data_IF_841505677512
#
_entry.id   IF_841505677512
#
_cell.length_a   1.000
_cell.length_b   1.000
_cell.length_c   1.000
_cell.angle_alpha   90.00
_cell.angle_beta   90.00
_cell.angle_gamma   90.00
#
_symmetry.space_group_name_H-M   'P 1'
#
loop_
_entity.id
_entity.type
_entity.pdbx_description
1 polymer ?
#
# COMPACT_ATOMS: atom_id res chain seq x y z
N UNK A 1 8.33 18.18 -14.25
CA UNK A 1 8.07 17.67 -13.08
C UNK A 1 9.17 17.96 -11.97
N UNK A 2 8.53 18.75 -10.41
CA UNK A 2 9.47 19.20 -9.53
C UNK A 2 9.96 17.65 -8.83
N UNK A 3 10.97 17.20 -8.92
CA UNK A 3 11.12 16.43 -7.93
C UNK A 3 11.33 17.00 -6.17
N UNK A 4 11.43 15.94 -5.44
CA UNK A 4 10.91 15.92 -4.26
C UNK A 4 12.84 16.39 -3.54
N UNK A 5 12.59 17.53 -2.92
CA UNK A 5 13.78 18.05 -2.07
C UNK A 5 13.99 17.00 -1.04
N UNK A 6 12.73 16.39 -0.15
CA UNK A 6 12.84 15.70 1.01
C UNK A 6 12.04 14.59 1.08
N UNK A 7 12.98 13.76 1.20
CA UNK A 7 13.34 12.17 1.23
C UNK A 7 12.02 11.98 2.56
N UNK A 8 11.28 10.99 3.06
CA UNK A 8 9.98 10.44 3.46
C UNK A 8 9.76 9.37 3.89
N UNK A 9 9.45 8.87 4.34
CA UNK A 9 8.65 7.75 5.04
C UNK A 9 7.11 7.98 5.67
N UNK A 10 6.45 6.84 5.41
CA UNK A 10 4.68 6.73 6.28
C UNK A 10 4.32 5.61 6.15
N UNK A 11 4.66 4.76 7.30
CA UNK A 11 3.73 3.75 7.57
C UNK A 11 2.10 4.22 7.70
N UNK A 12 0.97 3.36 7.21
CA UNK A 12 -0.15 3.39 7.38
C UNK A 12 -0.83 2.00 7.51
N UNK A 13 -1.65 2.33 8.45
CA UNK A 13 -1.97 1.40 9.32
C UNK A 13 -3.74 1.35 9.38
N UNK A 14 -4.24 -0.47 9.00
CA UNK A 14 -5.63 -0.65 8.48
C UNK A 14 -5.86 -1.15 9.83
N UNK A 15 -7.25 -0.34 10.37
CA UNK A 15 -7.98 -1.12 11.03
C UNK A 15 -9.17 -1.71 10.85
N UNK A 16 -9.37 -3.12 10.67
CA UNK A 16 -10.76 -4.14 10.77
C UNK A 16 -11.37 -4.29 11.94
N UNK A 17 -12.76 -4.16 11.92
CA UNK A 17 -13.90 -4.39 13.15
C UNK A 17 -13.63 -6.28 12.73
N UNK A 18 -13.60 -6.37 14.18
CA UNK A 18 -13.25 -8.50 14.10
C UNK A 18 -14.38 -9.23 14.02
N UNK A 19 -15.85 -8.13 13.54
CA UNK A 19 -16.75 -8.82 13.16
C UNK A 19 -17.18 -8.46 11.72
N UNK A 20 -16.70 -8.04 10.66
CA UNK A 20 -16.61 -7.67 9.41
C UNK A 20 -15.70 -9.21 8.89
N UNK A 21 -16.43 -8.93 7.95
CA UNK A 21 -15.49 -9.93 6.58
C UNK A 21 -13.79 -9.26 6.02
N UNK A 22 -12.69 -9.46 6.78
CA UNK A 22 -11.83 -8.42 6.38
C UNK A 22 -11.22 -9.04 4.90
N UNK A 23 -11.31 -10.05 4.11
CA UNK A 23 -11.32 -9.93 2.97
C UNK A 23 -11.93 -9.47 1.57
N UNK A 24 -13.34 -8.91 2.67
CA UNK A 24 -13.71 -8.08 1.45
C UNK A 24 -13.29 -6.36 1.36
N UNK A 25 -12.55 -5.99 2.98
CA UNK A 25 -12.00 -4.66 2.97
C UNK A 25 -10.64 -4.12 1.92
N UNK A 26 -9.73 -5.68 2.78
CA UNK A 26 -8.56 -5.78 2.79
C UNK A 26 -8.24 -5.68 1.28
N UNK A 27 -8.87 -6.15 0.07
CA UNK A 27 -8.21 -6.02 -1.47
C UNK A 27 -8.66 -4.71 -2.08
N UNK A 28 -9.71 -4.01 -1.90
CA UNK A 28 -9.85 -2.77 -2.32
C UNK A 28 -9.15 -1.77 -1.54
N UNK A 29 -8.52 -1.98 -0.43
CA UNK A 29 -8.03 -0.80 0.30
C UNK A 29 -6.14 -0.75 -0.28
N UNK A 30 -6.28 -1.96 0.17
CA UNK A 30 -4.82 -2.48 -0.64
C UNK A 30 -4.49 -1.84 -2.13
N UNK A 31 -5.44 -2.44 -2.93
CA UNK A 31 -5.33 -1.95 -4.45
C UNK A 31 -5.18 -0.18 -4.64
N UNK A 32 -6.03 0.75 -3.53
CA UNK A 32 -6.20 1.92 -3.39
C UNK A 32 -4.68 2.55 -3.20
N UNK A 33 -4.40 1.84 -2.19
CA UNK A 33 -3.08 2.54 -1.22
C UNK A 33 -1.82 1.87 -2.55
N UNK A 34 -1.73 1.26 -3.04
CA UNK A 34 -0.87 1.19 -4.03
C UNK A 34 -0.20 1.39 -5.17
N UNK A 35 -2.11 1.85 -5.63
CA UNK A 35 -2.15 2.71 -6.81
C UNK A 35 -1.48 3.89 -6.15
N UNK A 36 -1.77 4.60 -5.18
CA UNK A 36 -1.37 5.79 -4.81
C UNK A 36 0.75 5.38 -4.98
N UNK A 37 0.83 4.70 -4.69
CA UNK A 37 2.21 4.12 -4.51
C UNK A 37 2.80 4.33 -6.29
N UNK A 38 1.73 3.48 -7.00
CA UNK A 38 2.16 3.66 -8.51
C UNK A 38 2.00 5.04 -8.79
N UNK A 39 0.97 5.65 -8.50
CA UNK A 39 1.21 6.84 -9.57
C UNK A 39 1.68 8.07 -9.37
N UNK A 40 2.21 8.06 -7.67
CA UNK A 40 3.45 9.03 -7.24
C UNK A 40 5.30 8.41 -7.15
N UNK A 41 5.50 7.08 -7.81
CA UNK A 41 6.38 6.44 -7.86
C UNK A 41 6.79 6.28 -6.02
N UNK A 42 6.10 6.15 -5.30
CA UNK A 42 6.67 5.58 -3.95
C UNK A 42 7.19 3.91 -3.71
N UNK A 43 8.14 3.79 -3.37
CA UNK A 43 8.61 2.59 -2.89
C UNK A 43 7.37 1.54 -1.94
N UNK A 44 7.06 0.97 -1.85
CA UNK A 44 6.00 0.19 -0.73
C UNK A 44 6.49 -1.46 -0.30
N UNK A 45 5.59 -1.79 1.01
CA UNK A 45 5.73 -2.95 1.27
C UNK A 45 4.59 -3.14 2.16
N UNK A 46 3.88 -4.20 2.16
CA UNK A 46 2.71 -4.65 2.50
C UNK A 46 2.77 -5.72 4.13
N UNK A 47 2.41 -5.74 5.34
CA UNK A 47 2.92 -6.14 6.19
C UNK A 47 0.92 -6.71 6.76
N UNK A 48 0.46 -7.90 6.43
CA UNK A 48 -1.00 -8.09 6.32
C UNK A 48 -1.06 -8.85 7.72
N UNK A 49 -1.83 -8.23 8.68
CA UNK A 49 -2.05 -9.08 9.64
C UNK A 49 -0.85 -9.18 10.70
N UNK A 50 -0.69 -7.80 10.49
CA UNK A 50 0.97 -7.16 11.81
C UNK A 50 0.44 -7.69 13.45
N UNK A 51 1.42 -8.74 13.69
CA UNK A 51 1.04 -8.68 15.05
C UNK A 51 2.32 -7.85 15.97
N UNK A 52 2.77 -6.75 15.37
CA UNK A 52 3.55 -5.49 15.61
C UNK A 52 2.80 -4.60 16.67
N UNK A 53 1.56 -4.88 16.83
CA UNK A 53 0.87 -4.45 17.86
C UNK A 53 -0.14 -4.93 19.00
N UNK A 54 0.05 -6.81 18.32
CA UNK A 54 -0.14 -7.61 19.49
C UNK A 54 -0.43 -6.99 21.07
N UNK A 55 0.84 -6.59 21.48
CA UNK A 55 1.23 -6.39 22.85
C UNK A 55 0.31 -4.83 23.04
N UNK A 56 -0.22 -4.42 22.46
CA UNK A 56 -1.14 -2.84 22.59
C UNK A 56 -2.30 -3.24 22.03
N UNK A 57 -3.26 -4.38 21.92
CA UNK A 57 -4.63 -4.67 21.09
C UNK A 57 -4.84 -5.57 22.50
N UNK A 58 -5.48 -5.17 23.46
CA UNK A 58 -6.38 -5.22 24.43
C UNK A 58 -7.06 -6.71 24.28
N UNK A 59 -7.23 -7.36 24.66
CA UNK A 59 -7.92 -9.13 24.21
C UNK A 59 -9.22 -8.86 23.58
N UNK A 60 -10.12 -8.23 24.85
CA UNK A 60 -11.63 -7.20 23.77
C UNK A 60 -11.59 -6.40 23.44
N UNK A 61 -10.08 -6.05 22.32
CA UNK A 61 -10.05 -5.22 21.16
C UNK A 61 -11.48 -5.13 20.26
N UNK A 62 -12.35 -4.04 20.00
CA UNK A 62 -12.59 -4.36 18.88
C UNK A 62 -12.45 -4.73 17.74
N UNK A 63 -11.20 -4.06 17.48
CA UNK A 63 -10.57 -4.36 16.38
C UNK A 63 -9.55 -5.69 16.22
N UNK A 64 -9.91 -6.68 14.82
CA UNK A 64 -8.93 -7.74 14.22
C UNK A 64 -7.16 -6.62 14.21
N UNK A 65 -5.98 -7.88 13.75
CA UNK A 65 -5.30 -7.56 13.73
C UNK A 65 -5.07 -6.68 12.64
N UNK A 66 -4.71 -5.49 12.35
CA UNK A 66 -4.32 -4.53 11.45
C UNK A 66 -3.39 -5.09 9.98
N UNK A 67 -3.74 -4.38 9.17
CA UNK A 67 -2.78 -4.31 8.22
C UNK A 67 -1.38 -2.61 8.44
N UNK A 68 -0.35 -3.27 7.97
CA UNK A 68 0.71 -2.03 7.28
C UNK A 68 0.93 -2.03 6.07
N UNK A 69 0.83 -1.11 6.01
CA UNK A 69 1.57 0.00 4.32
C UNK A 69 2.49 0.65 4.76
N UNK A 70 3.63 0.22 4.46
CA UNK A 70 4.83 1.04 4.35
C UNK A 70 5.23 1.60 3.25
N UNK A 71 5.25 2.94 3.49
CA UNK A 71 5.57 3.99 2.02
C UNK A 71 7.45 4.57 2.39
N UNK A 72 7.64 4.70 1.19
CA UNK A 72 9.33 5.55 1.06
C UNK A 72 9.43 6.35 -0.16
N UNK A 73 9.35 7.37 -0.12
CA UNK A 73 10.10 8.23 -1.80
C UNK A 73 11.03 8.56 -1.56
N UNK A 74 11.72 8.00 -3.09
CA UNK A 74 12.80 8.33 -3.93
C UNK A 74 13.20 9.44 -4.14
N UNK A 75 13.91 9.15 -5.30
CA UNK A 75 14.27 10.69 -5.84
C UNK A 75 13.42 11.06 -7.17
N UNK A 76 12.63 9.26 -7.40
CA UNK A 76 11.55 9.49 -8.43
C UNK A 76 10.10 9.95 -8.43
N UNK A 77 10.17 10.30 -6.82
CA UNK A 77 8.53 10.18 -6.28
C UNK A 77 7.67 11.26 -6.73
N UNK A 78 7.07 11.69 -6.79
CA UNK A 78 6.35 13.16 -7.32
C UNK A 78 5.15 13.19 -6.30
N UNK A 79 5.17 13.21 -4.79
CA UNK A 79 4.11 13.91 -4.18
C UNK A 79 5.04 13.75 -2.77
N UNK A 80 4.99 14.83 -2.29
CA UNK A 80 5.32 15.33 -1.02
C UNK A 80 4.65 14.81 0.15
N UNK A 81 4.53 14.58 1.56
CA UNK A 81 4.79 14.04 2.67
C UNK A 81 3.32 14.70 3.38
N UNK A 82 3.11 15.57 3.21
CA UNK A 82 2.18 16.39 3.90
C UNK A 82 0.86 16.61 2.70
N UNK A 83 1.16 16.50 1.04
CA UNK A 83 -0.22 15.94 0.20
C UNK A 83 -0.49 14.72 0.46
N UNK A 84 0.62 13.93 0.71
CA UNK A 84 0.36 12.58 0.29
C UNK A 84 -0.40 12.24 1.72
N UNK A 85 -0.37 12.57 2.98
CA UNK A 85 -1.21 12.03 4.04
C UNK A 85 -2.43 12.43 3.98
N UNK A 86 -2.62 14.10 3.48
CA UNK A 86 -4.34 14.27 2.87
C UNK A 86 -4.62 13.82 2.02
N UNK A 87 -4.18 13.42 0.54
CA UNK A 87 -4.63 12.53 -0.43
C UNK A 87 -5.07 10.96 0.82
N UNK A 88 -4.42 10.45 1.60
CA UNK A 88 -4.98 8.95 2.01
C UNK A 88 -5.65 9.79 3.09
N UNK A 89 -5.96 10.68 4.21
CA UNK A 89 -7.35 11.36 4.37
C UNK A 89 -8.47 11.62 3.66
N UNK A 90 -8.29 12.22 2.53
CA UNK A 90 -9.25 12.56 2.16
C UNK A 90 -10.02 11.67 1.60
N UNK A 91 -9.36 10.32 0.70
CA UNK A 91 -10.03 9.08 0.08
C UNK A 91 -11.06 8.14 1.37
N UNK A 92 -10.15 8.28 2.33
CA UNK A 92 -10.36 6.99 3.41
C UNK A 92 -11.16 8.13 4.82
N UNK A 93 -11.28 8.93 4.22
CA UNK A 93 -12.25 10.32 5.29
C UNK A 93 -13.42 9.46 5.83
N UNK A 94 -14.38 9.53 6.94
CA UNK A 94 -15.09 8.65 8.08
C UNK A 94 -16.31 7.86 6.60
N UNK A 95 -16.18 6.82 6.14
CA UNK A 95 -17.17 6.15 4.77
C UNK A 95 -17.75 5.08 5.56
N UNK A 96 -19.05 5.33 5.75
CA UNK A 96 -20.21 4.28 6.22
C UNK A 96 -19.99 2.93 5.38
N UNK A 97 -19.56 3.14 4.10
CA UNK A 97 -19.31 1.78 3.69
C UNK A 97 -18.57 1.03 3.64
N UNK A 98 -17.31 1.55 4.23
CA UNK A 98 -15.93 1.09 4.43
C UNK A 98 -16.58 -0.01 6.06
N UNK A 99 -17.62 0.00 6.66
CA UNK A 99 -18.23 -0.82 7.90
C UNK A 99 -17.26 -0.69 9.17
N UNK A 100 -16.49 0.58 9.33
CA UNK A 100 -15.93 0.71 10.15
C UNK A 100 -14.20 0.37 10.17
N UNK A 101 -14.28 0.34 9.22
CA UNK A 101 -12.38 0.13 9.05
C UNK A 101 -11.76 1.62 8.40
N UNK A 102 -10.61 1.62 9.47
CA UNK A 102 -10.14 2.88 9.76
C UNK A 102 -8.62 2.45 8.97
N UNK A 103 -8.48 3.83 8.35
CA UNK A 103 -7.39 4.33 7.18
C UNK A 103 -6.64 5.34 8.48
N UNK A 104 -5.36 5.13 8.85
CA UNK A 104 -4.42 6.07 9.88
C UNK A 104 -3.00 5.84 9.27
N UNK A 105 -2.25 7.09 9.91
CA UNK A 105 -0.97 7.11 9.45
C UNK A 105 -0.48 7.06 10.57
N UNK A 106 0.89 6.49 11.10
CA UNK A 106 1.88 6.10 12.24
C UNK A 106 2.57 7.53 12.13
N UNK A 107 2.43 8.33 13.22
CA UNK A 107 3.11 9.50 13.82
C UNK A 107 4.51 9.43 13.41
N UNK A 108 4.77 10.59 12.69
CA UNK A 108 6.99 10.84 12.38
C UNK A 108 7.41 9.96 13.85
N UNK A 109 7.43 10.51 14.48
CA UNK A 109 8.21 10.24 15.98
C UNK A 109 8.14 9.02 16.13
N UNK A 110 7.44 7.79 15.92
CA UNK A 110 7.31 6.74 16.24
C UNK A 110 8.33 5.40 14.84
N UNK A 111 8.36 6.44 13.88
CA UNK A 111 8.92 5.52 12.67
C UNK A 111 10.22 5.33 12.94
N UNK A 112 10.92 5.49 13.83
CA UNK A 112 12.28 4.83 14.06
C UNK A 112 12.12 3.61 14.52
N UNK A 113 11.08 3.23 15.12
CA UNK A 113 10.76 2.09 16.11
C UNK A 113 10.53 0.81 14.78
N UNK A 114 10.33 1.25 13.72
CA UNK A 114 9.32 0.79 12.48
C UNK A 114 10.06 0.99 11.09
N UNK A 115 11.19 0.41 11.60
CA UNK A 115 11.87 0.77 9.92
C UNK A 115 11.25 -0.10 8.97
N UNK A 116 11.72 0.74 7.98
CA UNK A 116 11.23 0.38 6.08
C UNK A 116 11.69 -0.98 6.20
N UNK A 117 10.83 -2.14 5.47
CA UNK A 117 10.89 -3.48 5.39
C UNK A 117 12.00 -3.84 4.06
N UNK A 118 13.17 -4.69 4.33
CA UNK A 118 13.68 -4.98 3.37
C UNK A 118 13.24 -6.08 1.81
N UNK A 119 12.28 -6.32 2.09
CA UNK A 119 11.60 -6.66 1.32
C UNK A 119 10.15 -5.81 0.60
N UNK A 120 10.27 -5.26 -0.29
CA UNK A 120 9.20 -4.12 -0.91
C UNK A 120 9.13 -4.00 -2.38
N UNK A 121 8.64 -3.44 -2.97
CA UNK A 121 7.96 -3.34 -4.33
C UNK A 121 8.21 -1.75 -5.10
N UNK A 122 9.18 -1.76 -5.90
CA UNK A 122 9.17 -0.04 -6.36
C UNK A 122 8.69 -0.49 -7.78
N UNK A 123 6.94 0.61 -7.81
CA UNK A 123 6.52 0.41 -8.93
C UNK A 123 7.68 1.43 -10.52
N UNK A 124 7.37 0.72 -11.37
CA UNK A 124 8.02 1.15 -12.97
C UNK A 124 6.92 1.21 -13.57
N UNK A 125 7.33 1.67 -15.30
CA UNK A 125 5.97 1.96 -15.68
C UNK A 125 5.14 0.59 -15.91
N UNK A 126 3.50 0.91 -16.00
CA UNK A 126 2.70 0.34 -16.40
C UNK A 126 3.48 -1.52 -17.45
N UNK A 127 3.40 -2.39 -17.65
CA UNK A 127 2.67 -3.13 -16.22
C UNK A 127 4.08 -3.78 -15.17
N UNK A 128 5.27 -3.00 -15.39
CA UNK A 128 6.21 -3.43 -14.60
C UNK A 128 6.24 -2.90 -12.94
N UNK A 129 6.75 -4.19 -12.12
CA UNK A 129 7.13 -3.91 -10.78
C UNK A 129 8.78 -4.44 -11.09
N UNK A 130 9.20 -3.67 -10.02
CA UNK A 130 10.65 -4.06 -9.19
C UNK A 130 10.52 -5.19 -7.81
N UNK A 131 10.56 -5.98 -7.80
CA UNK A 131 10.46 -6.69 -6.58
C UNK A 131 11.49 -6.65 -5.79
N UNK A 132 12.17 -6.06 -4.39
CA UNK A 132 13.21 -6.41 -3.93
C UNK A 132 13.03 -7.59 -2.95
N UNK A 133 14.25 -8.22 -2.59
CA UNK A 133 13.90 -9.28 -1.44
C UNK A 133 15.41 -9.21 -0.89
N UNK A 134 15.51 -8.51 0.31
CA UNK A 134 16.77 -8.34 1.21
C UNK A 134 17.93 -7.66 -0.26
N UNK A 135 17.37 -6.65 -0.51
CA UNK A 135 18.46 -5.92 -1.08
C UNK A 135 18.85 -6.52 -2.61
N UNK A 136 18.20 -7.62 -3.22
CA UNK A 136 18.54 -7.74 -4.56
C UNK A 136 16.92 -7.85 -5.60
N UNK A 137 17.03 -6.86 -6.52
CA UNK A 137 15.62 -6.55 -7.17
C UNK A 137 15.40 -7.55 -8.32
N UNK A 138 14.43 -7.72 -8.33
CA UNK A 138 13.84 -8.72 -10.12
C UNK A 138 12.64 -7.55 -10.58
N UNK A 139 12.74 -7.46 -11.50
CA UNK A 139 11.50 -7.26 -12.47
C UNK A 139 10.57 -8.13 -13.25
N UNK A 140 9.27 -7.65 -12.50
CA UNK A 140 8.00 -9.01 -12.62
C UNK A 140 6.80 -7.70 -13.60
N UNK A 141 6.00 -8.75 -13.54
CA UNK A 141 4.56 -8.53 -13.56
C UNK A 141 3.35 -9.14 -12.65
N UNK A 142 2.98 -8.67 -12.16
CA UNK A 142 2.00 -9.05 -11.43
C UNK A 142 0.84 -9.60 -12.02
N UNK A 143 0.34 -10.74 -11.50
CA UNK A 143 -0.25 -12.16 -11.77
C UNK A 143 -1.51 -11.48 -12.95
N UNK A 144 -2.45 -10.78 -11.86
CA UNK A 144 -3.80 -10.02 -12.56
C UNK A 144 -3.38 -9.14 -14.06
N UNK A 145 -2.05 -8.39 -13.91
CA UNK A 145 -2.07 -7.81 -14.95
C UNK A 145 -1.51 -8.34 -16.32
N UNK A 146 -0.93 -9.62 -15.42
CA UNK A 146 0.00 -10.53 -16.63
C UNK A 146 -1.39 -11.16 -17.34
N UNK A 147 -2.45 -11.65 -16.29
CA UNK A 147 -3.87 -12.19 -17.47
C UNK A 147 -4.23 -11.36 -18.35
N UNK A 148 -4.57 -10.02 -17.90
CA UNK A 148 -5.69 -9.11 -18.64
C UNK A 148 -5.01 -8.84 -20.20
N UNK A 149 -3.42 -8.64 -20.12
CA UNK A 149 -2.56 -8.76 -21.40
C UNK A 149 -2.92 -9.87 -21.98
N UNK A 150 -2.83 -11.09 -21.48
CA UNK A 150 -3.16 -11.92 -22.07
C UNK A 150 -4.24 -12.27 -23.31
N UNK A 151 -5.12 -12.13 -22.16
CA UNK A 151 -6.81 -11.65 -22.82
C UNK A 151 -6.64 -10.96 -23.65
N UNK A 152 -6.62 -9.72 -23.71
CA UNK A 152 -6.22 -8.69 -24.93
C UNK A 152 -5.40 -9.38 -26.08
N UNK A 153 -4.56 -10.05 -25.92
CA UNK A 153 -3.62 -10.53 -27.15
C UNK A 153 -4.80 -11.57 -27.85
N UNK A 154 -5.44 -12.15 -27.14
CA UNK A 154 -6.23 -13.39 -27.78
C UNK A 154 -7.99 -12.91 -28.21
N UNK A 155 -8.32 -11.43 -27.91
CA UNK A 155 -9.32 -11.12 -28.88
C UNK A 155 -8.58 -10.42 -30.00
N UNK A 156 -7.30 -9.95 -29.86
CA UNK A 156 -6.95 -9.03 -30.94
C UNK A 156 -6.27 -9.96 -32.24
N UNK A 157 -6.03 -11.45 -31.83
CA UNK A 157 -5.74 -12.23 -33.09
C UNK A 157 -6.93 -12.94 -33.33
N UNK A 158 -8.58 -12.74 -32.86
CA UNK A 158 -9.56 -13.36 -33.27
C UNK A 158 -10.20 -12.50 -33.99
N UNK A 159 -9.79 -11.10 -34.57
CA UNK A 159 -10.59 -9.86 -35.06
C UNK A 159 -9.47 -9.58 -36.47
N UNK A 160 -8.34 -10.60 -37.13
CA UNK A 160 -7.89 -10.38 -38.13
C UNK A 160 -8.42 -11.73 -38.83
#
# INVERSE_FOLDING_TARGET
>A
MKLIKKKFRLNVIISYPKHVNIYSYRNPIHAILTNFAWLYKLEYSIDPSTKLFTNLIEADSYYADPDIIYFRSTGESAIELKAFQKLIKDVFKYNPKMGGVEVEYQLQKVLKNYPFPNTYIKPLNYPYIEVFENGKGNIMIPEVELHQLIDLTKEKNTNC
#
